data_IF_847482503645
#
_entry.id   IF_847482503645
#
_cell.length_a   1.000
_cell.length_b   1.000
_cell.length_c   1.000
_cell.angle_alpha   90.00
_cell.angle_beta   90.00
_cell.angle_gamma   90.00
#
_symmetry.space_group_name_H-M   'P 1'
#
loop_
_entity.id
_entity.type
_entity.pdbx_description
1 polymer ?
#
# COMPACT_ATOMS: atom_id res chain seq x y z
N UNK A 1 -24.20 -11.32 -46.13
CA UNK A 1 -23.90 -10.49 -44.96
C UNK A 1 -21.74 -10.62 -44.60
N UNK A 2 -21.02 -9.51 -45.17
CA UNK A 2 -19.63 -9.87 -44.80
C UNK A 2 -19.61 -10.05 -43.23
N UNK A 3 -18.59 -11.03 -42.79
CA UNK A 3 -17.63 -11.20 -41.73
C UNK A 3 -17.17 -9.71 -41.14
N UNK A 4 -17.36 -9.39 -40.29
CA UNK A 4 -16.55 -7.74 -39.39
C UNK A 4 -15.53 -8.09 -39.20
N UNK A 5 -14.45 -7.62 -39.78
CA UNK A 5 -13.47 -7.61 -39.48
C UNK A 5 -12.79 -7.67 -38.47
N UNK A 6 -12.44 -8.46 -37.43
CA UNK A 6 -11.43 -8.08 -36.39
C UNK A 6 -10.67 -7.36 -36.48
N UNK A 7 -10.17 -6.13 -36.60
CA UNK A 7 -9.09 -4.72 -36.59
C UNK A 7 -8.75 -4.77 -35.20
N UNK A 8 -7.43 -5.63 -34.78
CA UNK A 8 -6.57 -5.69 -33.89
C UNK A 8 -5.33 -4.21 -34.00
N UNK A 9 -5.84 -3.03 -33.20
CA UNK A 9 -5.38 -1.93 -33.17
C UNK A 9 -4.06 -1.84 -32.30
N UNK A 10 -3.21 -1.76 -32.26
CA UNK A 10 -1.85 -1.40 -31.01
C UNK A 10 -1.51 -0.27 -30.69
N UNK A 11 -1.48 0.33 -29.23
CA UNK A 11 -1.49 1.66 -28.88
C UNK A 11 -0.43 1.83 -28.11
N UNK A 12 0.50 2.39 -28.37
CA UNK A 12 1.75 2.82 -27.16
C UNK A 12 1.41 3.89 -26.36
N UNK A 13 0.79 3.61 -25.57
CA UNK A 13 0.91 5.14 -24.29
C UNK A 13 0.95 4.91 -22.83
N UNK A 14 1.61 3.88 -22.12
CA UNK A 14 1.70 3.56 -20.85
C UNK A 14 2.41 5.12 -20.32
N UNK A 15 3.04 5.89 -20.94
CA UNK A 15 3.23 7.08 -20.32
C UNK A 15 2.12 7.71 -19.85
N UNK A 16 1.03 7.78 -20.71
CA UNK A 16 0.00 8.54 -20.92
C UNK A 16 -0.82 7.95 -19.55
N UNK A 17 -1.47 6.59 -19.34
CA UNK A 17 -1.82 6.12 -18.55
C UNK A 17 -1.63 5.82 -16.97
N UNK A 18 -0.18 6.32 -16.62
CA UNK A 18 0.59 6.36 -15.85
C UNK A 18 0.58 8.02 -15.62
N UNK A 19 1.06 8.75 -16.68
CA UNK A 19 1.38 10.38 -15.86
C UNK A 19 -0.18 10.88 -15.96
N UNK A 20 -1.10 10.45 -16.82
CA UNK A 20 -2.19 11.75 -16.53
C UNK A 20 -3.58 10.84 -15.74
N UNK A 21 -3.40 9.80 -15.29
CA UNK A 21 -4.43 8.94 -14.55
C UNK A 21 -3.91 8.13 -13.50
N UNK A 22 -3.06 7.47 -13.55
CA UNK A 22 -2.67 7.15 -12.39
C UNK A 22 -1.86 8.15 -10.97
N UNK A 23 -0.94 8.23 -11.32
CA UNK A 23 0.22 9.65 -10.55
C UNK A 23 -0.82 10.48 -10.31
N UNK A 24 -2.06 11.13 -10.76
CA UNK A 24 -2.89 12.20 -10.13
C UNK A 24 -3.49 11.61 -9.23
N UNK A 25 -4.20 10.37 -9.60
CA UNK A 25 -5.33 10.25 -8.78
C UNK A 25 -4.85 9.60 -7.55
N UNK A 26 -3.02 9.20 -7.24
CA UNK A 26 -2.88 8.40 -6.33
C UNK A 26 -1.66 9.70 -5.51
N UNK A 27 -2.39 11.01 -6.05
CA UNK A 27 -1.34 12.17 -5.54
C UNK A 27 -2.01 12.55 -3.89
N UNK A 28 -3.10 12.06 -3.21
CA UNK A 28 -4.24 12.54 -2.82
C UNK A 28 -3.43 11.24 -1.54
N UNK A 29 -2.67 10.22 -1.49
CA UNK A 29 -2.34 9.32 -0.82
C UNK A 29 -1.07 9.28 -0.84
N UNK A 30 0.13 9.53 -1.86
CA UNK A 30 1.32 9.10 -1.65
C UNK A 30 1.90 10.46 -2.50
N UNK A 31 3.41 10.50 -2.19
CA UNK A 31 4.18 12.00 -2.22
C UNK A 31 5.40 11.31 -2.66
N UNK A 32 6.35 12.03 -3.61
CA UNK A 32 7.82 11.49 -4.28
C UNK A 32 7.27 10.66 -4.99
N UNK A 33 6.03 10.26 -5.85
CA UNK A 33 6.11 9.31 -6.78
C UNK A 33 7.15 8.96 -7.73
N UNK A 34 7.49 8.10 -7.69
CA UNK A 34 9.05 7.50 -8.81
C UNK A 34 8.10 6.63 -9.33
N UNK A 35 8.34 6.62 -10.82
CA UNK A 35 7.52 5.92 -12.05
C UNK A 35 8.86 4.85 -12.02
N UNK A 36 8.58 3.61 -11.77
CA UNK A 36 10.02 2.30 -12.32
C UNK A 36 9.62 1.37 -13.41
N UNK A 37 8.24 1.97 -13.60
CA UNK A 37 7.67 1.14 -15.30
C UNK A 37 8.53 1.37 -16.52
N UNK A 38 9.05 0.54 -17.10
CA UNK A 38 10.00 0.14 -18.52
C UNK A 38 8.55 0.26 -19.59
N UNK A 39 9.15 1.40 -20.46
CA UNK A 39 8.28 1.35 -21.70
C UNK A 39 8.20 0.55 -22.39
N UNK A 40 6.96 -0.75 -22.96
CA UNK A 40 7.09 -1.67 -23.68
C UNK A 40 7.17 -3.05 -22.66
N UNK A 41 7.03 -2.84 -21.33
CA UNK A 41 6.62 -4.01 -20.42
C UNK A 41 5.29 -3.59 -19.78
N UNK A 42 4.64 -4.76 -20.06
CA UNK A 42 3.02 -4.52 -19.40
C UNK A 42 2.76 -4.17 -18.03
N UNK A 43 1.96 -3.81 -17.79
CA UNK A 43 1.72 -3.41 -16.00
C UNK A 43 2.17 -2.10 -15.72
N UNK A 44 1.89 -1.87 -14.77
CA UNK A 44 2.80 -0.64 -14.01
C UNK A 44 3.61 -0.38 -12.45
N UNK A 45 4.82 0.00 -12.29
CA UNK A 45 5.14 -0.13 -10.91
C UNK A 45 5.49 1.01 -10.79
N UNK A 46 5.47 1.90 -9.34
CA UNK A 46 5.47 2.91 -9.10
C UNK A 46 5.86 2.38 -7.53
N UNK A 47 6.51 3.69 -7.24
CA UNK A 47 7.28 3.60 -5.52
C UNK A 47 7.36 5.30 -5.54
N UNK A 48 7.05 5.39 -3.80
CA UNK A 48 6.87 6.69 -3.22
C UNK A 48 6.77 6.51 -1.91
N UNK A 49 6.10 7.74 -1.27
CA UNK A 49 5.82 7.09 0.17
C UNK A 49 4.07 7.52 0.56
N UNK A 50 3.86 7.05 1.66
CA UNK A 50 2.63 8.00 2.09
C UNK A 50 2.63 9.31 2.20
N UNK A 51 1.60 10.00 1.82
CA UNK A 51 1.16 11.18 2.49
C UNK A 51 -0.02 11.40 3.63
N UNK A 52 0.73 10.96 5.03
CA UNK A 52 -0.19 11.29 6.30
C UNK A 52 1.37 11.74 7.31
N UNK A 53 0.00 12.20 8.13
CA UNK A 53 0.64 12.83 8.91
C UNK A 53 1.30 11.96 9.98
N UNK A 54 2.90 12.42 10.96
CA UNK A 54 3.40 11.62 11.46
C UNK A 54 2.26 11.35 13.06
N UNK A 55 2.75 10.20 13.60
CA UNK A 55 1.70 9.82 14.49
C UNK A 55 2.41 9.27 15.91
N UNK A 56 2.23 9.74 17.23
CA UNK A 56 3.16 9.77 18.19
C UNK A 56 2.48 8.86 19.18
N UNK A 57 3.44 7.54 19.16
CA UNK A 57 3.28 6.50 20.09
C UNK A 57 3.33 7.46 21.48
N UNK A 58 2.60 7.73 22.19
CA UNK A 58 2.58 7.94 23.69
C UNK A 58 2.64 7.28 24.79
N UNK A 59 3.67 7.95 25.36
CA UNK A 59 4.43 7.47 26.57
C UNK A 59 3.07 6.16 27.40
N UNK A 60 3.86 5.54 28.22
CA UNK A 60 2.96 4.60 29.31
C UNK A 60 3.57 4.23 29.78
N UNK A 61 2.87 4.06 31.25
CA UNK A 61 3.06 3.46 32.39
C UNK A 61 2.46 2.31 32.82
N UNK A 62 2.72 1.22 32.97
CA UNK A 62 2.36 -0.14 33.35
C UNK A 62 2.75 -0.62 34.54
N UNK A 63 1.58 -0.83 35.92
CA UNK A 63 1.57 -1.03 37.14
C UNK A 63 1.04 -2.87 36.78
N UNK A 64 1.91 -3.44 37.78
CA UNK A 64 1.30 -4.65 37.83
C UNK A 64 2.05 -5.48 39.13
N UNK A 65 1.34 -6.76 39.85
CA UNK A 65 2.06 -7.15 41.02
C UNK A 65 2.31 -8.34 40.76
N UNK A 66 4.23 -8.38 41.28
CA UNK A 66 4.32 -9.79 41.01
C UNK A 66 4.73 -10.53 42.35
N UNK A 67 4.47 -11.13 42.77
CA UNK A 67 4.13 -12.56 43.66
C UNK A 67 4.00 -11.25 45.20
N UNK A 68 2.96 -10.17 44.98
CA UNK A 68 2.34 -9.21 45.99
C UNK A 68 3.06 -7.73 46.27
N UNK A 69 3.66 -8.27 45.45
CA UNK A 69 4.97 -6.95 45.42
C UNK A 69 4.67 -5.96 43.82
N UNK A 70 4.86 -4.51 44.00
CA UNK A 70 4.96 -3.70 42.46
C UNK A 70 5.90 -3.93 42.02
N UNK A 71 5.80 -3.97 40.55
CA UNK A 71 6.62 -4.13 39.65
C UNK A 71 5.78 -2.80 38.68
N UNK A 72 6.84 -1.91 37.84
CA UNK A 72 6.61 -1.31 36.67
C UNK A 72 7.06 -1.75 35.28
N UNK A 73 6.74 -0.86 34.64
CA UNK A 73 7.36 -1.01 33.18
C UNK A 73 6.98 0.78 32.62
N UNK A 74 7.88 1.34 32.26
CA UNK A 74 7.90 2.80 31.92
C UNK A 74 8.40 2.31 30.13
N UNK A 75 7.27 2.86 29.21
CA UNK A 75 7.05 3.06 27.99
C UNK A 75 7.73 4.58 27.54
N UNK A 76 8.75 4.86 26.73
CA UNK A 76 8.95 6.31 25.99
C UNK A 76 8.39 6.34 24.85
N UNK A 77 8.17 7.53 24.22
CA UNK A 77 7.35 8.30 23.59
C UNK A 77 8.50 7.91 21.99
N UNK A 78 7.40 7.67 21.56
CA UNK A 78 7.78 7.31 20.04
C UNK A 78 7.06 8.41 18.66
N UNK A 79 7.94 8.68 17.57
CA UNK A 79 6.95 9.03 16.76
C UNK A 79 7.36 8.10 15.56
N UNK A 80 5.96 7.62 14.89
CA UNK A 80 5.59 6.90 13.45
C UNK A 80 5.90 8.15 12.72
N UNK A 81 6.42 7.88 11.68
CA UNK A 81 6.23 9.16 10.22
C UNK A 81 5.87 7.90 9.16
N UNK A 82 4.99 7.88 8.83
CA UNK A 82 4.58 7.08 7.76
C UNK A 82 4.79 7.50 6.54
N UNK A 83 5.54 8.67 6.05
CA UNK A 83 5.69 9.44 4.98
C UNK A 83 7.18 9.42 5.06
N UNK A 84 8.27 8.71 5.92
CA UNK A 84 9.23 8.41 5.74
C UNK A 84 9.37 6.79 4.79
N UNK A 85 8.72 5.72 5.48
CA UNK A 85 8.15 4.40 4.56
C UNK A 85 8.19 4.61 3.10
N UNK A 86 8.41 3.16 2.60
CA UNK A 86 8.02 2.90 1.11
C UNK A 86 6.91 2.41 0.45
N UNK A 87 6.00 3.26 -0.37
CA UNK A 87 5.31 2.02 -0.62
C UNK A 87 5.52 1.92 -2.17
N UNK A 88 5.64 0.80 -2.15
CA UNK A 88 5.12 -0.37 -3.55
C UNK A 88 3.83 -0.20 -4.17
N UNK A 89 3.74 0.26 -5.33
CA UNK A 89 2.31 0.35 -6.56
C UNK A 89 2.73 -0.63 -7.53
N UNK A 90 2.33 -1.90 -7.77
CA UNK A 90 1.90 -2.42 -8.84
C UNK A 90 0.63 -2.85 -9.11
N UNK A 91 0.41 -2.53 -10.61
CA UNK A 91 -0.81 -2.45 -11.59
C UNK A 91 -0.06 -3.98 -12.54
N UNK A 92 -1.16 -4.56 -12.02
CA UNK A 92 -0.78 -6.09 -12.79
C UNK A 92 -1.67 -5.82 -14.58
N UNK A 93 -0.57 -6.95 -14.73
CA UNK A 93 -0.30 -6.85 -16.41
C UNK A 93 -1.56 -7.71 -17.55
N UNK A 94 -2.08 -8.71 -16.55
CA UNK A 94 -2.93 -9.74 -17.24
C UNK A 94 -4.05 -9.39 -17.36
N UNK A 95 -4.85 -9.54 -18.39
CA UNK A 95 -6.74 -9.54 -18.07
C UNK A 95 -7.12 -10.18 -17.09
N UNK A 96 -7.22 -9.98 -15.73
CA UNK A 96 -6.20 -10.17 -14.49
C UNK A 96 -7.35 -11.63 -14.59
N UNK A 97 -6.82 -12.98 -14.54
CA UNK A 97 -7.75 -13.64 -13.91
C UNK A 97 -8.36 -13.81 -12.90
N UNK A 98 -8.31 -12.93 -11.92
CA UNK A 98 -8.97 -12.07 -10.36
C UNK A 98 -9.24 -10.40 -10.98
N UNK A 99 -10.27 -10.13 -11.04
CA UNK A 99 -10.48 -8.34 -10.88
C UNK A 99 -10.34 -7.93 -9.53
N UNK A 100 -10.21 -8.69 -8.51
CA UNK A 100 -9.58 -8.52 -7.10
C UNK A 100 -8.36 -7.49 -6.69
N UNK A 101 -7.20 -8.07 -7.83
CA UNK A 101 -6.18 -8.01 -7.43
C UNK A 101 -5.66 -7.47 -8.64
N UNK A 102 -6.09 -6.28 -9.37
CA UNK A 102 -5.45 -5.88 -10.52
C UNK A 102 -4.77 -4.38 -10.41
N UNK A 103 -4.82 -3.99 -8.96
CA UNK A 103 -3.97 -3.27 -8.47
C UNK A 103 -2.93 -3.60 -6.90
N UNK A 104 -2.19 -3.93 -6.67
CA UNK A 104 -1.83 -3.96 -5.11
C UNK A 104 -0.62 -2.54 -4.99
N UNK A 105 -1.17 -2.08 -3.22
CA UNK A 105 -0.50 -1.46 -3.22
C UNK A 105 0.06 -1.85 -0.97
N UNK A 106 1.40 -1.35 -1.48
CA UNK A 106 1.79 -2.18 -0.15
C UNK A 106 3.04 -1.03 0.30
N UNK A 107 2.76 -0.79 1.75
CA UNK A 107 3.69 -0.31 2.49
C UNK A 107 4.30 -0.88 3.61
N UNK A 108 5.16 -0.56 3.36
CA UNK A 108 6.00 -0.89 4.72
C UNK A 108 7.25 0.45 5.22
N UNK A 109 7.19 0.71 6.57
CA UNK A 109 7.64 1.65 7.30
C UNK A 109 9.40 1.81 7.44
N UNK A 110 10.53 2.25 7.66
CA UNK A 110 11.22 2.28 8.31
C UNK A 110 11.32 1.77 9.73
N UNK A 111 12.08 1.41 10.35
CA UNK A 111 12.03 0.61 11.71
C UNK A 111 12.19 2.20 12.59
N UNK A 112 11.23 1.81 13.63
CA UNK A 112 10.50 3.04 14.49
C UNK A 112 10.99 2.45 16.04
N UNK A 113 12.45 3.11 16.34
CA UNK A 113 13.19 2.61 17.45
C UNK A 113 11.95 3.16 18.67
N UNK A 114 11.54 2.44 19.70
CA UNK A 114 11.20 2.72 21.27
C UNK A 114 12.12 2.16 21.92
N UNK A 115 12.26 3.02 23.32
CA UNK A 115 12.76 2.30 24.50
C UNK A 115 11.55 1.82 26.13
N UNK A 116 12.25 1.68 26.57
CA UNK A 116 11.23 1.08 27.18
C UNK A 116 12.52 0.94 29.02
N UNK A 117 11.68 1.00 30.33
CA UNK A 117 12.54 0.73 31.14
C UNK A 117 12.03 0.16 32.36
N UNK A 118 12.03 -1.23 32.85
CA UNK A 118 11.18 -2.22 33.77
C UNK A 118 12.32 -2.07 35.40
N UNK A 119 10.97 -2.77 36.03
CA UNK A 119 11.46 -2.43 37.72
C UNK A 119 10.34 -3.69 37.90
N UNK A 120 11.36 -4.33 38.50
CA UNK A 120 10.41 -5.46 39.26
C UNK A 120 10.79 -5.65 40.88
N UNK A 121 10.14 -5.51 41.95
CA UNK A 121 10.20 -5.86 42.87
C UNK A 121 10.16 -7.68 43.58
N UNK A 122 10.79 -8.34 44.00
CA UNK A 122 10.40 -9.46 44.49
C UNK A 122 10.99 -9.53 46.09
N UNK A 123 9.98 -9.60 46.70
CA UNK A 123 10.44 -9.43 48.03
C UNK A 123 11.47 -8.85 48.76
N UNK A 124 11.77 -9.00 49.62
CA UNK A 124 12.88 -7.90 50.54
C UNK A 124 14.33 -7.90 49.68
N UNK A 125 14.18 -8.70 48.65
CA UNK A 125 15.64 -8.84 47.80
C UNK A 125 15.71 -7.14 46.66
N UNK A 126 16.69 -6.98 46.22
CA UNK A 126 16.91 -5.65 45.55
C UNK A 126 16.58 -5.99 44.39
N UNK A 127 15.85 -4.51 44.17
CA UNK A 127 14.95 -3.94 42.80
C UNK A 127 15.91 -4.48 41.74
N UNK A 128 15.25 -4.98 40.72
CA UNK A 128 15.72 -6.16 39.26
C UNK A 128 15.37 -5.10 38.52
N UNK A 129 16.16 -3.88 37.99
CA UNK A 129 16.03 -2.72 36.71
C UNK A 129 16.52 -3.43 35.56
N UNK A 130 15.23 -3.61 34.95
CA UNK A 130 15.76 -3.94 33.39
C UNK A 130 15.23 -3.08 32.05
N UNK A 131 16.11 -2.30 31.21
CA UNK A 131 15.43 -1.39 29.94
C UNK A 131 15.84 -2.05 28.54
N UNK A 132 15.19 -1.65 27.77
CA UNK A 132 15.56 -1.72 26.69
C UNK A 132 15.54 -0.98 25.34
N UNK A 133 15.71 -1.19 24.09
CA UNK A 133 15.19 -0.88 22.67
C UNK A 133 14.04 -2.41 22.03
N UNK A 134 13.15 -1.75 21.29
CA UNK A 134 12.47 -2.13 20.70
C UNK A 134 12.36 -1.24 19.17
N UNK A 135 12.08 -2.08 17.70
CA UNK A 135 11.92 -1.44 16.61
C UNK A 135 10.50 -1.86 16.46
N UNK A 136 9.79 -1.09 16.52
CA UNK A 136 8.27 -1.11 15.01
C UNK A 136 8.82 -1.43 13.53
N UNK A 137 7.90 -1.95 13.18
CA UNK A 137 7.68 -2.14 11.66
C UNK A 137 6.43 -1.74 11.26
N UNK A 138 5.85 -1.05 10.83
CA UNK A 138 4.65 -1.22 10.15
C UNK A 138 4.50 -1.03 8.76
N UNK A 139 3.39 -2.18 8.74
CA UNK A 139 3.04 -2.75 7.19
C UNK A 139 1.31 -2.25 6.89
N UNK A 140 1.25 -1.94 5.66
CA UNK A 140 -0.09 -1.85 5.45
C UNK A 140 -0.55 -1.91 4.15
N UNK A 141 -1.57 -2.37 3.57
CA UNK A 141 -1.88 -3.02 1.96
C UNK A 141 -3.37 -2.23 1.81
N UNK A 142 -3.60 -2.28 0.26
CA UNK A 142 -4.90 -2.41 -0.03
C UNK A 142 -3.91 -2.57 -1.93
N UNK A 143 -5.81 -3.36 -1.97
CA UNK A 143 -5.86 -4.03 -3.37
C UNK A 143 -6.84 -3.53 -4.26
N UNK A 144 -6.99 -3.30 -5.16
CA UNK A 144 -7.42 -2.47 -6.34
C UNK A 144 -8.47 -3.32 -7.42
N UNK A 145 -9.62 -3.28 -7.48
CA UNK A 145 -10.36 -3.46 -8.54
C UNK A 145 -10.97 -2.84 -9.48
N UNK A 146 -11.11 -3.41 -10.74
CA UNK A 146 -11.80 -3.07 -11.78
C UNK A 146 -12.87 -2.93 -11.91
N UNK A 147 -14.06 -2.33 -12.44
CA UNK A 147 -15.05 -1.80 -12.54
C UNK A 147 -15.86 -1.31 -13.79
N UNK A 148 -17.00 -1.09 -14.22
CA UNK A 148 -17.26 -0.51 -15.50
C UNK A 148 -17.42 -1.24 -16.86
N UNK A 149 -17.90 -0.47 -17.80
CA UNK A 149 -18.36 -0.75 -19.22
C UNK A 149 -19.47 -1.61 -18.87
N UNK A 150 -20.79 -0.44 -18.22
CA UNK A 150 -21.90 -1.08 -17.87
C UNK A 150 -22.76 -1.01 -19.51
N UNK A 151 -23.96 -1.03 -19.80
CA UNK A 151 -24.80 -0.81 -20.54
C UNK A 151 -25.25 0.44 -20.89
N UNK A 152 -25.10 1.55 -19.77
CA UNK A 152 -25.64 2.53 -19.73
C UNK A 152 -23.99 3.31 -20.21
N UNK A 153 -23.40 2.82 -19.25
CA UNK A 153 -21.78 3.63 -19.98
C UNK A 153 -20.44 2.62 -19.75
N UNK A 154 -20.78 2.10 -21.41
CA UNK A 154 -19.89 1.21 -21.78
C UNK A 154 -18.19 1.72 -21.70
N UNK A 155 -17.69 3.26 -21.96
CA UNK A 155 -16.33 3.73 -21.56
C UNK A 155 -16.30 4.21 -21.00
N UNK A 156 -17.20 4.02 -19.45
CA UNK A 156 -16.25 4.17 -18.23
C UNK A 156 -16.10 3.10 -17.28
N UNK A 157 -14.37 3.56 -16.69
CA UNK A 157 -13.86 2.18 -16.53
C UNK A 157 -13.31 2.92 -14.86
N UNK A 158 -13.14 2.20 -13.86
CA UNK A 158 -12.93 2.47 -12.32
C UNK A 158 -11.88 1.26 -11.70
N UNK A 159 -11.11 2.26 -11.20
CA UNK A 159 -9.92 1.58 -10.41
C UNK A 159 -10.71 1.73 -8.78
N UNK A 160 -11.47 0.59 -8.54
CA UNK A 160 -11.46 1.39 -6.58
C UNK A 160 -10.22 0.19 -6.13
N UNK A 161 -10.26 0.81 -4.91
CA UNK A 161 -9.42 0.01 -4.03
C UNK A 161 -9.96 0.22 -2.68
N UNK A 162 -9.67 -1.47 -2.31
CA UNK A 162 -9.92 -2.07 -0.84
C UNK A 162 -8.65 -2.16 -0.27
N UNK A 163 -9.01 -1.75 1.45
CA UNK A 163 -7.82 -1.32 1.86
C UNK A 163 -7.91 -2.12 3.52
N UNK A 164 -6.58 -2.62 3.96
CA UNK A 164 -6.42 -3.09 5.50
C UNK A 164 -7.64 -1.62 5.92
N UNK A 165 -7.67 -2.25 7.01
CA UNK A 165 -8.82 -0.99 8.30
C UNK A 165 -7.28 -0.63 9.06
N UNK A 166 -6.54 -1.68 9.62
CA UNK A 166 -5.43 -1.52 10.59
C UNK A 166 -4.05 -1.60 9.92
N UNK A 167 -3.10 -1.24 10.84
CA UNK A 167 -1.92 -1.26 10.71
C UNK A 167 -1.29 -2.72 11.09
N UNK A 168 -0.33 -3.54 10.43
CA UNK A 168 0.73 -4.84 10.62
C UNK A 168 1.96 -4.29 11.82
N UNK A 169 1.58 -4.40 12.73
CA UNK A 169 2.81 -4.46 13.39
C UNK A 169 3.59 -5.38 14.03
N UNK A 170 4.92 -5.16 13.61
CA UNK A 170 5.85 -6.21 14.09
C UNK A 170 6.36 -5.43 15.44
N UNK A 171 6.93 -6.00 16.31
CA UNK A 171 7.89 -5.69 17.27
C UNK A 171 9.39 -6.66 17.22
N UNK A 172 10.11 -6.02 17.15
CA UNK A 172 11.98 -6.78 17.72
C UNK A 172 12.70 -6.22 18.82
N UNK A 173 13.24 -6.76 19.46
CA UNK A 173 13.93 -6.33 20.30
C UNK A 173 15.66 -5.97 19.35
N UNK A 174 15.99 -4.59 19.88
CA UNK A 174 16.89 -4.20 19.02
C UNK A 174 18.42 -4.49 20.43
N UNK A 175 19.56 -4.27 19.53
CA UNK A 175 20.72 -4.30 20.44
C UNK A 175 21.36 -2.83 21.26
N UNK A 176 21.07 -3.14 22.68
CA UNK A 176 21.56 -1.70 23.13
C UNK A 176 23.17 -1.48 22.78
N UNK A 177 23.16 -0.42 22.00
CA UNK A 177 25.44 0.07 21.78
C UNK A 177 25.48 -0.11 23.53
N UNK A 178 26.42 -0.62 24.19
CA UNK A 178 26.68 -0.82 25.52
C UNK A 178 27.87 0.15 25.65
N UNK A 179 27.95 1.20 26.11
CA UNK A 179 28.92 1.92 26.42
C UNK A 179 30.09 1.30 26.95
N UNK A 180 31.51 1.60 26.80
CA UNK A 180 32.65 1.16 26.71
C UNK A 180 32.51 1.24 28.83
N UNK A 181 31.75 1.83 29.69
CA UNK A 181 31.43 1.89 30.60
C UNK A 181 31.01 0.83 30.89
N UNK A 182 29.66 0.57 30.42
CA UNK A 182 28.45 -0.29 30.95
C UNK A 182 29.33 -1.97 30.56
N UNK A 183 30.02 -1.93 29.95
CA UNK A 183 30.86 -3.02 29.88
C UNK A 183 32.28 -3.33 31.05
N UNK A 184 32.65 -2.26 31.88
CA UNK A 184 33.75 -2.11 32.74
C UNK A 184 32.85 -2.56 34.09
N UNK A 185 31.69 -1.84 34.14
CA UNK A 185 31.04 -1.73 35.81
C UNK A 185 29.89 -2.45 35.84
N UNK A 186 29.70 -3.41 34.46
CA UNK A 186 28.51 -4.68 34.54
C UNK A 186 26.96 -3.95 34.57
N UNK A 187 27.02 -2.83 34.67
CA UNK A 187 25.57 -1.89 35.01
C UNK A 187 24.39 -2.52 34.23
N UNK A 188 23.70 -3.50 34.37
CA UNK A 188 22.85 -3.95 33.72
C UNK A 188 22.57 -4.10 32.39
N UNK A 189 23.02 -5.52 31.69
CA UNK A 189 23.06 -5.67 30.56
C UNK A 189 21.77 -5.38 29.42
N UNK A 190 21.44 -4.51 28.80
CA UNK A 190 20.19 -3.84 28.12
C UNK A 190 19.57 -5.46 27.23
N UNK A 191 18.13 -5.68 27.68
CA UNK A 191 17.70 -6.70 27.21
C UNK A 191 16.88 -6.53 25.59
N UNK A 192 17.55 -7.75 24.47
CA UNK A 192 17.03 -7.42 23.54
C UNK A 192 15.29 -7.97 23.39
N UNK A 193 14.93 -8.40 24.83
CA UNK A 193 13.68 -8.90 25.06
C UNK A 193 12.22 -7.72 24.58
N UNK A 194 11.33 -8.05 23.57
CA UNK A 194 10.02 -7.16 23.39
C UNK A 194 9.12 -7.43 24.67
N UNK A 195 8.73 -6.20 25.49
CA UNK A 195 7.57 -6.26 26.46
C UNK A 195 6.38 -6.27 25.51
N UNK A 196 5.11 -7.02 26.52
CA UNK A 196 4.02 -7.31 25.78
C UNK A 196 3.43 -6.32 25.49
N UNK A 197 3.63 -5.10 25.70
CA UNK A 197 2.65 -3.94 25.36
C UNK A 197 2.81 -4.22 23.73
N UNK A 198 4.22 -4.04 23.31
CA UNK A 198 4.46 -3.67 21.74
C UNK A 198 3.87 -4.82 21.36
N UNK A 199 3.82 -5.78 21.64
CA UNK A 199 3.06 -7.74 21.00
C UNK A 199 1.46 -6.83 20.62
N UNK A 200 0.87 -6.25 21.40
CA UNK A 200 -0.11 -5.88 21.83
C UNK A 200 -0.57 -4.55 21.69
N UNK A 201 0.27 -3.24 20.54
CA UNK A 201 0.34 -1.97 20.33
C UNK A 201 -0.74 -2.16 19.23
N UNK A 202 -2.13 -1.59 19.79
CA UNK A 202 -2.93 -0.90 19.49
C UNK A 202 -2.91 0.45 18.39
N UNK A 203 -2.98 0.77 17.70
CA UNK A 203 -2.81 1.83 16.31
C UNK A 203 -4.02 2.60 16.04
N UNK A 204 -4.49 3.73 15.87
CA UNK A 204 -4.81 4.69 15.21
C UNK A 204 -5.19 3.67 13.63
N UNK A 205 -6.32 3.46 13.32
CA UNK A 205 -6.33 3.22 11.60
C UNK A 205 -6.02 3.74 11.18
N UNK A 206 -5.63 3.24 9.93
CA UNK A 206 -5.41 3.99 8.51
C UNK A 206 -6.11 4.43 7.54
N UNK A 207 -6.18 6.18 7.41
CA UNK A 207 -7.40 6.80 7.33
C UNK A 207 -6.08 7.29 5.58
N UNK A 208 -6.33 6.68 4.76
CA UNK A 208 -5.91 6.79 3.58
C UNK A 208 -6.75 7.13 2.70
N UNK A 209 -7.57 8.03 1.83
CA UNK A 209 -7.84 8.32 0.52
C UNK A 209 -7.71 8.06 -0.63
N UNK A 210 -7.52 7.29 -0.84
CA UNK A 210 -7.45 6.63 -2.60
C UNK A 210 -8.60 6.69 -2.99
N UNK A 211 -8.78 7.78 -3.62
CA UNK A 211 -9.95 7.43 -4.90
C UNK A 211 -9.47 8.10 -6.23
N UNK A 212 -9.59 6.72 -6.73
CA UNK A 212 -9.61 6.92 -8.64
C UNK A 212 -10.63 7.66 -9.26
N UNK A 213 -10.50 8.45 -9.42
CA UNK A 213 -11.54 9.13 -10.64
C UNK A 213 -11.51 7.88 -11.85
N UNK A 214 -12.74 7.91 -12.32
CA UNK A 214 -13.44 6.79 -13.61
C UNK A 214 -12.87 7.21 -15.01
N UNK A 215 -11.93 6.43 -15.83
CA UNK A 215 -11.56 6.85 -16.48
C UNK A 215 -12.29 6.36 -17.76
N UNK A 216 -12.96 8.01 -18.52
CA UNK A 216 -13.83 7.68 -20.07
C UNK A 216 -12.54 7.36 -20.86
N UNK A 217 -13.08 6.38 -21.35
CA UNK A 217 -12.26 5.49 -22.38
C UNK A 217 -12.28 5.73 -23.54
N UNK A 218 -13.45 6.85 -23.94
CA UNK A 218 -14.06 7.46 -25.58
C UNK A 218 -13.48 8.53 -25.29
N UNK A 219 -13.34 9.39 -24.56
CA UNK A 219 -12.64 10.56 -24.55
C UNK A 219 -10.70 10.38 -24.77
N UNK A 220 -10.24 9.36 -24.13
CA UNK A 220 -9.08 8.84 -24.45
C UNK A 220 -8.48 8.24 -25.45
N UNK A 221 -9.64 7.74 -26.13
CA UNK A 221 -9.40 7.09 -27.26
C UNK A 221 -9.64 8.53 -28.38
N UNK A 222 -10.97 9.13 -28.08
CA UNK A 222 -10.93 10.80 -29.53
C UNK A 222 -9.52 11.33 -29.20
N UNK A 223 -8.58 11.26 -28.46
CA UNK A 223 -7.40 12.20 -27.79
C UNK A 223 -6.21 11.20 -29.15
N UNK A 224 -6.44 10.05 -28.68
CA UNK A 224 -5.45 8.96 -29.99
C UNK A 224 -6.16 8.88 -31.12
N UNK A 225 -7.55 9.04 -31.34
CA UNK A 225 -7.62 8.64 -33.01
C UNK A 225 -8.92 9.83 -32.94
N UNK A 226 -8.47 10.97 -33.74
CA UNK A 226 -9.45 12.05 -34.22
C UNK A 226 -10.47 11.54 -35.00
N UNK A 227 -11.95 11.53 -34.83
CA UNK A 227 -12.56 11.72 -35.91
C UNK A 227 -13.06 10.39 -36.72
N UNK A 228 -12.38 9.39 -36.65
CA UNK A 228 -12.43 7.94 -37.93
C UNK A 228 -12.60 6.88 -37.27
N UNK A 229 -12.62 6.75 -35.87
CA UNK A 229 -13.39 5.38 -35.16
C UNK A 229 -13.64 5.44 -33.57
N UNK A 230 -14.92 4.86 -33.20
CA UNK A 230 -15.48 5.15 -32.16
C UNK A 230 -15.43 3.07 -31.30
N UNK A 231 -14.40 3.69 -30.41
CA UNK A 231 -13.97 2.37 -29.39
C UNK A 231 -15.19 1.90 -28.40
N UNK A 232 -15.37 0.91 -28.87
CA UNK A 232 -16.94 0.43 -27.25
C UNK A 232 -16.04 -0.68 -27.11
N UNK A 233 -15.43 -0.45 -25.73
CA UNK A 233 -14.92 -0.97 -24.54
C UNK A 233 -15.65 -2.59 -24.33
N UNK A 234 -15.63 -4.12 -24.23
CA UNK A 234 -16.06 -4.92 -23.31
C UNK A 234 -16.86 -4.59 -22.02
N UNK A 235 -17.98 -4.98 -21.54
CA UNK A 235 -18.16 -4.88 -20.35
C UNK A 235 -16.92 -6.08 -19.75
N UNK A 236 -17.11 -5.21 -18.38
CA UNK A 236 -16.02 -6.09 -17.30
C UNK A 236 -16.90 -6.85 -16.43
N UNK A 237 -17.21 -8.09 -17.04
CA UNK A 237 -18.41 -9.40 -16.63
C UNK A 237 -16.98 -10.75 -16.48
N UNK A 238 -17.68 -11.48 -15.92
CA UNK A 238 -17.25 -12.64 -15.62
C UNK A 238 -16.55 -13.44 -17.45
N UNK A 239 -17.98 -13.62 -18.17
CA UNK A 239 -18.23 -13.90 -19.27
C UNK A 239 -16.90 -13.49 -20.47
N UNK A 240 -17.14 -12.40 -20.49
CA UNK A 240 -16.07 -11.96 -21.36
C UNK A 240 -14.63 -12.06 -20.61
N UNK A 241 -14.31 -12.32 -19.77
CA UNK A 241 -13.22 -12.74 -18.73
C UNK A 241 -12.60 -13.91 -19.64
N UNK A 242 -13.75 -14.95 -19.57
CA UNK A 242 -13.48 -16.58 -19.57
C UNK A 242 -13.00 -16.56 -20.97
N UNK A 243 -13.81 -15.35 -22.51
CA UNK A 243 -13.74 -15.78 -23.38
C UNK A 243 -12.31 -14.37 -23.92
N UNK A 244 -11.23 -13.91 -22.72
CA UNK A 244 -9.96 -13.26 -23.13
C UNK A 244 -10.18 -11.50 -23.83
N UNK A 245 -11.53 -11.48 -23.14
CA UNK A 245 -12.12 -10.22 -23.77
C UNK A 245 -12.49 -9.33 -22.34
N UNK A 246 -11.84 -8.07 -22.69
CA UNK A 246 -11.99 -6.91 -21.11
C UNK A 246 -11.01 -5.75 -21.15
N UNK A 247 -10.90 -5.15 -20.37
CA UNK A 247 -9.65 -4.31 -19.79
C UNK A 247 -8.15 -4.42 -19.53
N UNK A 248 -7.04 -4.53 -20.46
CA UNK A 248 -5.99 -4.94 -19.58
C UNK A 248 -5.42 -3.11 -19.86
N UNK A 249 -4.29 -3.76 -18.66
CA UNK A 249 -3.64 -2.35 -18.36
C UNK A 249 -2.06 -2.49 -19.48
N UNK A 250 -2.41 -1.48 -19.81
CA UNK A 250 -1.39 -1.81 -21.51
C UNK A 250 -0.29 -2.27 -20.93
N UNK A 251 0.26 -2.90 -21.87
CA UNK A 251 1.35 -3.15 -22.49
C UNK A 251 2.16 -1.84 -23.24
N UNK A 252 1.59 -0.54 -23.58
CA UNK A 252 0.58 -1.31 -24.77
C UNK A 252 -0.86 -1.60 -24.28
N UNK A 253 -1.89 -1.02 -24.95
CA UNK A 253 -2.88 -1.57 -24.28
C UNK A 253 -3.99 -2.25 -25.74
N UNK A 254 -4.30 -3.58 -24.96
CA UNK A 254 -4.85 -4.29 -25.91
C UNK A 254 -6.20 -4.28 -25.81
N UNK A 255 -6.60 -3.26 -26.64
CA UNK A 255 -8.03 -3.11 -26.98
C UNK A 255 -8.57 -3.81 -28.24
N UNK A 256 -9.29 -5.17 -27.58
CA UNK A 256 -10.34 -6.00 -28.38
C UNK A 256 -11.48 -5.04 -28.29
N UNK A 257 -12.16 -4.42 -29.68
CA UNK A 257 -13.38 -4.08 -29.67
C UNK A 257 -13.73 -4.42 -31.74
N UNK A 258 -14.89 -4.11 -31.79
CA UNK A 258 -15.89 -3.56 -33.05
C UNK A 258 -15.57 -2.69 -33.76
N UNK A 259 -14.83 -2.33 -34.95
CA UNK A 259 -15.13 -1.41 -35.58
C UNK A 259 -16.32 -1.17 -36.51
N UNK A 260 -17.40 -0.14 -35.66
CA UNK A 260 -18.53 -0.18 -36.38
C UNK A 260 -18.60 0.71 -37.23
N UNK A 261 -19.13 1.39 -38.73
CA UNK A 261 -18.85 2.71 -39.47
C UNK A 261 -19.96 3.53 -38.48
N UNK A 262 -19.71 4.39 -38.23
CA UNK A 262 -20.41 5.79 -37.98
C UNK A 262 -21.34 5.40 -39.14
N UNK A 263 -22.50 5.93 -38.73
CA UNK A 263 -24.04 6.05 -39.65
C UNK A 263 -23.65 7.96 -39.95
N UNK A 264 -23.90 8.35 -40.80
CA UNK A 264 -24.14 9.76 -41.37
C UNK A 264 -25.09 9.69 -41.60
#
# INVERSE_FOLDING_TARGET
MKPSSLSRIELRYHALMINQYITPNLGSAMRNIKIESTPGKPGGHLTGSLNLPSITIGPLHDEWKSFGWPSYCDYNEAVFNPSKGTVDFTINNNLTEDITDAAVFEYKSDPVTCTWDGVSIVGPQPKIEEHGKVELLFKWKSKGQWSGGTSEHPNLFQLTMVHDSNWTISATGAEMEEGLLDKIFNTHPGRQHVPPYYNDLKFPPVKVEMKMKALDYFLTTNLLFPGENVFYPHQLSEENRKAGLGLAFPRDMILTGEIRKSRQ
#
